data_IF_363068057352
#
_entry.id   IF_363068057352
#
_cell.length_a   1.000
_cell.length_b   1.000
_cell.length_c   1.000
_cell.angle_alpha   90.00
_cell.angle_beta   90.00
_cell.angle_gamma   90.00
#
_symmetry.space_group_name_H-M   'P 1'
#
loop_
_entity.id
_entity.type
_entity.pdbx_description
1 polymer ?
#
# COMPACT_ATOMS: atom_id res chain seq x y z
N UNK A 1 -19.15 0.34 -13.98
CA UNK A 1 -18.35 -1.11 -14.38
C UNK A 1 -16.55 -0.38 -14.06
N UNK A 2 -15.75 0.26 -15.07
CA UNK A 2 -14.53 0.82 -15.26
C UNK A 2 -14.25 1.43 -13.95
N UNK A 3 -14.86 2.78 -13.73
CA UNK A 3 -14.50 3.57 -12.59
C UNK A 3 -14.79 2.74 -11.23
N UNK A 4 -15.63 1.98 -11.16
CA UNK A 4 -15.11 1.20 -9.55
C UNK A 4 -14.49 0.19 -9.53
N UNK A 5 -14.47 -0.39 -10.77
CA UNK A 5 -12.56 -1.25 -11.03
C UNK A 5 -11.24 -0.50 -10.10
N UNK A 6 -11.67 1.09 -10.78
CA UNK A 6 -10.38 1.60 -10.87
C UNK A 6 -10.19 2.16 -9.45
N UNK A 7 -11.26 2.61 -8.44
CA UNK A 7 -11.76 2.55 -7.42
C UNK A 7 -10.86 1.77 -6.32
N UNK A 8 -10.89 0.56 -6.72
CA UNK A 8 -11.10 -0.89 -5.87
C UNK A 8 -9.74 -1.45 -5.74
N UNK A 9 -9.45 -1.65 -7.46
CA UNK A 9 -8.37 -2.52 -7.71
C UNK A 9 -7.05 -1.22 -7.92
N UNK A 10 -7.38 -0.26 -8.73
CA UNK A 10 -6.07 0.43 -8.75
C UNK A 10 -6.25 1.06 -10.54
N UNK A 11 -5.53 1.70 -11.07
CA UNK A 11 -5.86 2.17 -12.47
C UNK A 11 -5.36 1.08 -13.47
N UNK A 12 -4.26 0.75 -13.05
CA UNK A 12 -3.58 -0.67 -13.62
C UNK A 12 -3.97 -2.13 -13.87
N UNK A 13 -4.95 -2.25 -12.48
CA UNK A 13 -5.91 -3.47 -12.60
C UNK A 13 -6.62 -3.27 -13.21
N UNK A 14 -7.53 -2.14 -13.43
CA UNK A 14 -8.88 -1.98 -14.26
C UNK A 14 -8.38 -2.38 -15.87
N UNK A 15 -7.56 -1.39 -16.33
CA UNK A 15 -6.87 -1.67 -17.41
C UNK A 15 -6.62 -3.16 -17.88
N UNK A 16 -6.10 -3.75 -16.99
CA UNK A 16 -5.98 -5.55 -17.19
C UNK A 16 -6.75 -6.15 -17.31
N UNK A 17 -7.77 -5.85 -16.70
CA UNK A 17 -9.20 -6.44 -16.59
C UNK A 17 -9.46 -5.93 -17.77
N UNK A 18 -9.66 -4.83 -18.81
CA UNK A 18 -10.60 -4.46 -19.70
C UNK A 18 -9.49 -5.33 -20.92
N UNK A 19 -8.60 -5.36 -20.85
CA UNK A 19 -7.41 -6.10 -21.71
C UNK A 19 -8.02 -7.37 -21.91
N UNK A 20 -8.07 -8.37 -20.37
CA UNK A 20 -8.36 -9.46 -20.99
C UNK A 20 -9.82 -9.74 -21.43
N UNK A 21 -10.82 -8.72 -21.06
CA UNK A 21 -12.03 -9.17 -21.18
C UNK A 21 -11.90 -8.73 -22.82
N UNK A 22 -11.49 -7.89 -23.59
CA UNK A 22 -10.91 -7.34 -25.16
C UNK A 22 -10.06 -8.93 -26.34
N UNK A 23 -9.58 -9.51 -24.98
CA UNK A 23 -8.46 -10.35 -25.73
C UNK A 23 -9.15 -11.59 -25.47
N UNK A 24 -9.53 -11.85 -24.68
CA UNK A 24 -10.34 -13.16 -24.18
C UNK A 24 -12.08 -12.81 -24.41
N UNK A 25 -12.86 -12.91 -23.66
CA UNK A 25 -14.37 -13.04 -23.00
C UNK A 25 -14.66 -12.28 -21.48
N UNK A 26 -15.37 -11.74 -21.49
CA UNK A 26 -15.84 -11.14 -20.40
C UNK A 26 -16.45 -12.89 -19.39
N UNK A 27 -17.06 -13.86 -20.14
CA UNK A 27 -16.94 -15.35 -19.25
C UNK A 27 -15.79 -15.66 -18.67
N UNK A 28 -14.57 -15.53 -19.95
CA UNK A 28 -13.57 -16.09 -19.29
C UNK A 28 -12.66 -15.47 -17.72
N UNK A 29 -13.00 -14.36 -17.92
CA UNK A 29 -12.51 -13.58 -16.83
C UNK A 29 -13.67 -13.88 -15.34
N UNK A 30 -14.72 -13.80 -15.65
CA UNK A 30 -15.68 -14.78 -14.98
C UNK A 30 -15.40 -15.59 -13.69
N UNK A 31 -15.17 -16.93 -15.11
CA UNK A 31 -14.21 -18.34 -14.46
C UNK A 31 -13.56 -18.06 -13.78
N UNK A 32 -12.60 -17.31 -14.23
CA UNK A 32 -11.27 -17.25 -13.21
C UNK A 32 -11.50 -16.40 -12.10
N UNK A 33 -12.21 -15.52 -11.90
CA UNK A 33 -13.04 -14.84 -11.01
C UNK A 33 -13.47 -16.03 -9.69
N UNK A 34 -14.19 -16.76 -10.19
CA UNK A 34 -14.86 -17.80 -9.48
C UNK A 34 -13.60 -18.77 -8.60
N UNK A 35 -12.78 -19.13 -9.81
CA UNK A 35 -11.91 -19.96 -9.40
C UNK A 35 -10.86 -19.75 -8.58
N UNK A 36 -10.74 -18.18 -8.25
CA UNK A 36 -9.61 -17.67 -7.48
C UNK A 36 -10.74 -17.32 -6.53
N UNK A 37 -11.95 -17.42 -6.09
CA UNK A 37 -12.79 -17.23 -4.84
C UNK A 37 -12.99 -18.86 -4.27
N UNK A 38 -12.92 -19.70 -4.99
CA UNK A 38 -13.35 -21.04 -4.73
C UNK A 38 -11.67 -21.57 -4.17
N UNK A 39 -10.42 -20.94 -4.64
CA UNK A 39 -9.29 -21.15 -4.14
C UNK A 39 -9.35 -20.80 -2.91
N UNK A 40 -9.52 -19.29 -2.93
CA UNK A 40 -9.48 -19.14 -1.30
C UNK A 40 -10.24 -19.34 -0.04
N UNK A 41 -11.02 -20.11 -0.43
CA UNK A 41 -11.96 -20.50 0.41
C UNK A 41 -11.34 -22.00 0.09
N UNK A 42 -10.67 -22.26 0.07
CA UNK A 42 -9.84 -23.80 0.03
C UNK A 42 -8.60 -23.82 0.80
N UNK A 43 -7.89 -22.52 0.73
CA UNK A 43 -6.82 -21.99 1.57
C UNK A 43 -7.44 -21.83 3.16
N UNK A 44 -8.57 -21.22 3.08
CA UNK A 44 -9.15 -20.70 4.63
C UNK A 44 -9.51 -22.31 5.60
N UNK A 45 -10.29 -23.11 4.59
CA UNK A 45 -10.03 -24.22 4.82
C UNK A 45 -9.34 -25.04 5.89
N UNK A 46 -7.88 -24.96 5.31
CA UNK A 46 -6.83 -25.45 5.65
C UNK A 46 -6.27 -24.46 6.43
N UNK A 47 -6.75 -23.22 7.09
CA UNK A 47 -6.37 -23.06 8.06
C UNK A 47 -5.54 -21.48 7.98
N UNK A 48 -5.53 -21.43 6.33
CA UNK A 48 -4.57 -20.30 6.03
C UNK A 48 -5.55 -18.71 6.74
N UNK A 49 -4.68 -17.99 6.90
CA UNK A 49 -4.95 -16.75 7.48
C UNK A 49 -4.99 -15.50 6.12
N UNK A 50 -5.77 -14.64 6.22
CA UNK A 50 -5.84 -13.27 5.07
C UNK A 50 -4.33 -12.69 4.79
N UNK A 51 -3.23 -12.86 5.78
CA UNK A 51 -2.19 -12.67 5.15
C UNK A 51 -1.24 -13.62 4.33
N UNK A 52 -1.16 -15.09 4.80
CA UNK A 52 -1.11 -16.13 4.05
C UNK A 52 -1.57 -16.38 3.04
N UNK A 53 -2.59 -16.13 2.51
CA UNK A 53 -3.33 -16.15 1.35
C UNK A 53 -2.96 -15.25 0.34
N UNK A 54 -2.64 -13.94 0.54
CA UNK A 54 -1.92 -12.83 -0.23
C UNK A 54 -0.90 -13.26 -0.37
N UNK A 55 0.54 -13.71 0.49
CA UNK A 55 1.25 -14.42 0.68
C UNK A 55 1.63 -15.68 -0.60
N UNK A 56 0.04 -16.38 -0.79
CA UNK A 56 0.58 -17.80 -1.65
C UNK A 56 0.16 -16.96 -3.07
N UNK A 57 -0.87 -15.74 -3.29
CA UNK A 57 -0.77 -15.61 -4.54
C UNK A 57 0.49 -14.51 -4.88
N UNK A 58 1.07 -13.55 -4.13
CA UNK A 58 2.18 -12.93 -4.57
C UNK A 58 3.45 -13.71 -4.49
N UNK A 59 3.67 -15.28 -4.33
CA UNK A 59 4.08 -16.43 -4.35
C UNK A 59 4.15 -16.60 -5.92
N UNK A 60 3.02 -16.70 -6.44
CA UNK A 60 2.85 -17.09 -7.57
C UNK A 60 2.28 -19.02 -6.95
N UNK A 61 2.16 -19.50 -5.91
CA UNK A 61 1.71 -20.50 -5.75
C UNK A 61 -0.40 -21.05 -6.13
N UNK A 62 -0.45 -19.73 -5.76
CA UNK A 62 -1.76 -19.58 -5.95
C UNK A 62 -2.07 -19.44 -7.81
N UNK A 63 -1.21 -19.13 -8.27
CA UNK A 63 -1.29 -18.85 -10.14
C UNK A 63 -1.62 -19.99 -10.44
N UNK A 64 -0.61 -21.01 -9.96
CA UNK A 64 0.21 -22.07 -10.47
C UNK A 64 -0.87 -23.30 -10.32
N UNK A 65 -1.76 -22.74 -8.99
CA UNK A 65 -3.07 -23.86 -8.89
C UNK A 65 -4.33 -23.77 -9.60
N UNK A 66 -4.28 -22.41 -10.00
CA UNK A 66 -5.17 -22.14 -10.83
C UNK A 66 -5.22 -22.50 -12.37
N UNK A 67 -3.85 -22.59 -12.95
CA UNK A 67 -3.49 -23.19 -14.30
C UNK A 67 -4.00 -24.62 -14.67
N UNK A 68 -3.34 -25.35 -13.46
CA UNK A 68 -3.82 -27.10 -13.36
C UNK A 68 -5.20 -27.20 -13.51
N UNK A 69 -6.15 -26.33 -12.57
CA UNK A 69 -7.40 -27.09 -12.55
C UNK A 69 -8.40 -26.17 -13.47
N UNK A 70 -7.63 -24.41 -14.18
CA UNK A 70 -9.03 -23.84 -15.18
C UNK A 70 -8.55 -24.11 -16.65
N UNK A 71 -7.90 -24.25 -17.09
CA UNK A 71 -6.94 -23.73 -18.53
C UNK A 71 -7.15 -22.49 -18.57
N UNK A 72 -7.24 -21.73 -17.75
CA UNK A 72 -7.37 -20.05 -17.98
C UNK A 72 -6.72 -19.79 -19.07
N UNK A 73 -7.30 -19.14 -20.25
CA UNK A 73 -6.35 -17.95 -20.88
C UNK A 73 -5.95 -17.08 -20.61
N UNK A 74 -6.08 -16.27 -19.85
CA UNK A 74 -5.39 -15.35 -18.95
C UNK A 74 -4.05 -15.45 -18.52
N UNK A 75 -3.02 -14.35 -18.76
CA UNK A 75 -2.26 -13.95 -18.81
C UNK A 75 -1.89 -14.13 -17.22
N UNK A 76 -0.49 -13.99 -16.36
CA UNK A 76 -0.29 -14.34 -14.90
C UNK A 76 -0.79 -12.33 -14.40
N UNK A 77 -0.14 -11.39 -14.95
CA UNK A 77 -0.73 -10.53 -15.10
C UNK A 77 -2.08 -10.14 -15.02
N UNK A 78 -2.91 -10.47 -15.96
CA UNK A 78 -4.57 -10.35 -15.89
C UNK A 78 -5.34 -11.57 -14.54
N UNK A 79 -4.35 -12.02 -14.53
CA UNK A 79 -4.64 -13.48 -13.38
C UNK A 79 -4.83 -12.75 -12.01
N UNK A 80 -3.42 -12.06 -11.69
CA UNK A 80 -3.02 -11.14 -10.64
C UNK A 80 -4.22 -10.03 -10.38
N UNK A 81 -4.28 -9.51 -11.67
CA UNK A 81 -5.94 -8.66 -11.89
C UNK A 81 -6.54 -8.86 -11.42
N UNK A 82 -7.54 -10.19 -11.78
CA UNK A 82 -8.64 -10.39 -11.14
C UNK A 82 -8.55 -11.09 -9.79
N UNK A 83 -7.49 -11.46 -9.13
CA UNK A 83 -7.12 -11.96 -7.92
C UNK A 83 -7.08 -10.80 -7.12
N UNK A 84 -6.83 -9.61 -7.01
CA UNK A 84 -6.47 -8.19 -6.75
C UNK A 84 -7.98 -8.22 -6.39
N UNK A 85 -8.82 -8.09 -7.52
CA UNK A 85 -10.35 -8.25 -7.49
C UNK A 85 -11.07 -8.45 -6.69
N UNK A 86 -10.81 -9.86 -6.63
CA UNK A 86 -11.79 -10.76 -6.14
C UNK A 86 -11.57 -10.54 -4.73
N UNK A 87 -10.54 -11.00 -4.05
CA UNK A 87 -9.25 -10.62 -2.71
C UNK A 87 -9.58 -9.39 -2.15
N UNK A 88 -9.83 -8.06 -2.85
CA UNK A 88 -9.86 -7.12 -2.50
C UNK A 88 -8.74 -6.39 -1.30
N UNK A 89 -7.49 -6.86 -1.18
CA UNK A 89 -6.34 -7.14 -0.82
C UNK A 89 -6.02 -6.19 0.55
N UNK A 90 -6.14 -5.84 1.76
CA UNK A 90 -5.69 -4.85 2.71
C UNK A 90 -4.69 -4.66 3.87
N UNK A 91 -4.27 -3.91 4.05
CA UNK A 91 -3.13 -3.73 4.87
C UNK A 91 -3.86 -2.91 6.08
N UNK A 92 -3.94 -2.97 7.71
CA UNK A 92 -4.06 -1.46 8.34
C UNK A 92 -2.85 -1.17 8.77
N UNK A 93 -2.49 0.19 8.48
CA UNK A 93 -1.09 1.13 8.95
C UNK A 93 -1.93 1.59 10.52
N UNK A 94 -0.60 1.52 11.25
CA UNK A 94 -0.76 3.01 12.35
C UNK A 94 -0.09 3.77 11.46
N UNK A 95 -0.36 4.80 12.43
CA UNK A 95 0.14 5.93 12.34
C UNK A 95 1.81 6.45 12.72
N UNK A 96 2.23 5.45 13.70
CA UNK A 96 3.83 5.47 13.64
C UNK A 96 3.84 4.25 12.60
N UNK A 97 3.69 3.33 11.99
CA UNK A 97 4.28 2.73 10.97
C UNK A 97 4.44 3.10 10.04
N UNK A 98 3.18 3.99 9.85
CA UNK A 98 3.44 5.04 8.06
C UNK A 98 4.38 6.04 8.45
N UNK A 99 4.66 6.80 9.55
CA UNK A 99 5.70 7.74 9.77
C UNK A 99 7.11 6.94 9.88
N UNK A 100 7.12 5.69 9.81
CA UNK A 100 8.16 5.09 10.09
C UNK A 100 8.95 5.10 8.89
N UNK A 101 7.95 4.58 7.66
CA UNK A 101 7.96 4.30 6.28
C UNK A 101 8.57 5.31 5.59
N UNK A 102 7.58 6.71 6.00
CA UNK A 102 7.66 8.24 5.28
C UNK A 102 9.17 8.63 5.63
N UNK A 103 9.80 8.25 6.72
CA UNK A 103 11.13 8.39 7.52
C UNK A 103 11.90 7.72 6.51
N UNK A 104 12.00 6.46 6.54
CA UNK A 104 13.14 5.41 6.07
C UNK A 104 12.89 6.11 4.00
N UNK A 105 12.24 6.52 3.41
CA UNK A 105 11.72 6.95 2.04
C UNK A 105 12.56 8.29 1.99
N UNK A 106 12.09 9.17 3.05
CA UNK A 106 12.86 10.62 3.27
C UNK A 106 14.20 10.44 2.94
N UNK A 107 14.66 9.90 4.14
CA UNK A 107 16.86 9.20 4.29
C UNK A 107 16.85 8.83 2.99
N UNK A 108 16.06 7.72 2.19
CA UNK A 108 16.32 7.31 1.13
C UNK A 108 16.50 8.39 -0.18
N UNK A 109 16.15 9.31 0.38
CA UNK A 109 16.10 10.59 -0.86
C UNK A 109 15.15 10.56 -2.09
N UNK A 110 14.24 9.86 -1.37
CA UNK A 110 12.60 9.83 -2.30
C UNK A 110 12.27 11.03 -2.38
N UNK A 111 11.27 11.69 -3.97
CA UNK A 111 11.58 13.00 -3.86
C UNK A 111 9.79 13.26 -3.61
N UNK A 112 8.32 12.75 -3.36
CA UNK A 112 7.26 12.35 -3.37
C UNK A 112 7.00 10.97 -2.91
N UNK A 113 5.56 10.86 -2.70
CA UNK A 113 5.04 10.16 -1.97
C UNK A 113 4.62 8.56 -2.84
N UNK A 114 4.93 9.03 -3.72
CA UNK A 114 4.95 7.50 -4.77
C UNK A 114 5.96 6.28 -4.22
N UNK A 115 6.83 6.95 -3.54
CA UNK A 115 7.83 6.22 -2.87
C UNK A 115 7.27 5.45 -1.65
N UNK A 116 6.79 6.12 -0.87
CA UNK A 116 5.87 5.26 0.24
C UNK A 116 4.91 4.48 -0.09
N UNK A 117 3.98 5.04 -1.10
CA UNK A 117 2.96 3.82 -2.06
C UNK A 117 4.04 3.02 -2.68
N UNK A 118 4.51 3.21 -2.86
CA UNK A 118 5.20 1.55 -3.66
C UNK A 118 6.54 0.77 -2.50
N UNK A 119 7.01 1.88 -1.01
CA UNK A 119 7.14 0.91 -0.06
C UNK A 119 6.29 0.24 0.82
N UNK A 120 4.87 0.84 1.34
CA UNK A 120 3.55 0.29 1.61
C UNK A 120 2.62 -1.30 0.81
N UNK A 121 3.36 -0.86 -0.71
CA UNK A 121 2.83 -2.13 -1.70
C UNK A 121 1.39 -1.72 -1.90
N UNK A 122 1.06 -0.06 -1.79
CA UNK A 122 -0.36 -0.23 -1.99
C UNK A 122 -0.11 0.46 -3.98
N UNK A 123 -1.51 -0.13 -4.40
CA UNK A 123 -1.86 0.19 -6.01
C UNK A 123 -2.41 1.40 -5.66
N UNK A 124 -2.83 1.60 -5.25
CA UNK A 124 -3.52 3.42 -5.35
C UNK A 124 -2.29 4.49 -4.34
N UNK A 125 -2.72 5.03 -4.66
CA UNK A 125 -2.34 6.97 -4.14
C UNK A 125 -3.06 6.98 -2.23
N UNK A 126 -2.71 7.58 -0.98
CA UNK A 126 -3.24 7.90 -0.19
C UNK A 126 -4.72 8.66 0.07
N UNK A 127 -5.74 9.13 -1.21
CA UNK A 127 -6.70 9.53 -1.34
C UNK A 127 -6.55 11.30 -0.73
N UNK A 128 -7.44 11.21 0.09
CA UNK A 128 -7.52 12.67 0.98
C UNK A 128 -6.35 12.95 2.15
N UNK A 129 -5.54 11.75 2.37
CA UNK A 129 -4.53 12.19 3.10
C UNK A 129 -3.20 12.34 2.07
N UNK A 130 -3.11 12.08 1.12
CA UNK A 130 -2.09 12.90 0.22
C UNK A 130 -1.27 13.83 1.03
N UNK A 131 -1.80 15.03 0.98
CA UNK A 131 -1.74 16.35 1.81
C UNK A 131 -1.09 15.71 2.77
N UNK A 132 -1.42 15.34 3.94
CA UNK A 132 -0.66 14.81 4.83
C UNK A 132 0.75 14.38 5.13
N UNK A 133 0.82 13.32 4.06
CA UNK A 133 1.72 12.77 3.78
C UNK A 133 2.93 13.33 3.53
N UNK A 134 2.44 14.34 2.40
CA UNK A 134 3.55 15.09 1.68
C UNK A 134 4.11 16.39 3.03
N UNK A 135 3.19 16.52 3.89
CA UNK A 135 3.50 17.62 4.85
C UNK A 135 4.90 17.14 5.72
N UNK A 136 4.40 15.71 6.47
CA UNK A 136 5.20 14.78 6.87
C UNK A 136 6.59 14.95 6.14
N UNK A 137 6.55 14.39 5.04
CA UNK A 137 7.60 15.05 4.14
C UNK A 137 8.70 15.62 4.11
N UNK A 138 7.67 16.64 4.13
CA UNK A 138 8.23 18.08 3.89
C UNK A 138 8.90 18.71 5.15
N UNK A 139 8.72 18.46 6.26
CA UNK A 139 8.79 19.02 7.77
C UNK A 139 9.79 17.99 7.75
N UNK A 140 10.16 16.28 7.73
CA UNK A 140 11.12 15.72 7.98
C UNK A 140 12.45 15.98 7.38
N UNK A 141 12.24 16.46 5.94
CA UNK A 141 13.40 17.36 4.93
C UNK A 141 14.31 17.89 5.74
N UNK A 142 13.26 19.05 5.49
CA UNK A 142 13.58 20.53 6.18
C UNK A 142 14.26 20.53 7.22
N UNK A 143 13.39 19.43 8.38
CA UNK A 143 15.01 19.47 9.75
C UNK A 143 15.52 18.65 10.17
N UNK A 144 15.95 17.75 8.78
CA UNK A 144 17.03 16.83 8.14
C UNK A 144 16.85 15.39 9.58
N UNK A 145 15.22 15.32 10.19
CA UNK A 145 14.78 14.60 11.07
C UNK A 145 15.64 12.86 10.47
N UNK A 146 16.48 11.97 11.38
CA UNK A 146 16.43 10.36 11.16
C UNK A 146 15.25 9.48 11.33
N UNK A 147 15.16 8.73 10.56
CA UNK A 147 13.50 7.74 10.47
C UNK A 147 13.52 7.22 12.13
N UNK A 148 14.68 7.69 13.56
CA UNK A 148 14.61 7.18 14.80
C UNK A 148 14.04 7.88 15.16
N UNK A 149 14.12 9.44 14.74
CA UNK A 149 13.67 11.33 15.43
C UNK A 149 12.54 10.65 15.03
N UNK A 150 11.58 10.35 13.50
CA UNK A 150 10.33 10.11 13.15
C UNK A 150 9.58 9.08 13.88
N UNK A 151 9.86 8.04 14.06
CA UNK A 151 9.10 7.04 14.91
C UNK A 151 9.16 7.70 16.42
N UNK A 152 9.89 8.08 16.77
CA UNK A 152 9.69 8.54 18.14
C UNK A 152 8.92 9.62 18.37
N UNK A 153 9.01 10.68 17.71
CA UNK A 153 7.74 12.09 17.61
C UNK A 153 6.44 11.34 17.49
N UNK A 154 6.36 10.08 16.47
CA UNK A 154 5.07 9.18 16.10
C UNK A 154 4.55 9.04 17.28
N UNK A 155 5.12 7.95 17.77
CA UNK A 155 4.95 7.16 19.29
C UNK A 155 4.61 8.69 20.62
N UNK A 156 5.35 9.72 20.28
CA UNK A 156 4.87 10.73 21.31
C UNK A 156 3.69 11.33 20.79
N UNK A 157 3.02 11.76 19.38
CA UNK A 157 2.09 12.22 18.90
C UNK A 157 0.72 10.99 19.28
N UNK A 158 1.19 10.51 19.18
CA UNK A 158 0.03 8.94 19.10
C UNK A 158 -0.06 8.58 20.97
N UNK A 159 0.54 9.15 22.13
CA UNK A 159 0.82 8.82 23.14
C UNK A 159 -0.06 10.39 24.11
N UNK A 160 -0.39 11.14 22.68
CA UNK A 160 -1.36 12.33 22.87
C UNK A 160 -0.29 13.65 23.41
N UNK A 161 1.00 13.55 23.73
CA UNK A 161 2.02 14.14 24.18
C UNK A 161 2.62 14.55 22.70
N UNK A 162 1.52 15.81 21.95
CA UNK A 162 2.19 16.75 20.86
C UNK A 162 2.67 18.04 21.50
N UNK A 163 2.73 18.45 22.61
CA UNK A 163 3.77 19.57 23.69
C UNK A 163 5.14 19.35 23.31
N UNK A 164 5.02 17.79 24.38
CA UNK A 164 6.19 17.28 24.48
C UNK A 164 7.11 17.06 23.39
N UNK A 165 6.72 16.74 22.29
CA UNK A 165 7.11 16.20 21.11
C UNK A 165 7.69 17.83 20.15
N UNK A 166 7.27 19.26 20.47
CA UNK A 166 7.53 20.14 19.73
C UNK A 166 8.63 20.50 20.84
N UNK A 167 8.38 20.77 21.79
CA UNK A 167 9.68 21.21 23.33
C UNK A 167 10.53 20.58 22.85
N UNK A 168 10.54 18.88 22.82
CA UNK A 168 11.88 18.22 21.77
C UNK A 168 12.42 18.47 21.07
N UNK A 169 11.80 18.78 20.00
CA UNK A 169 12.17 19.61 18.49
C UNK A 169 12.72 21.21 18.89
N UNK A 170 12.12 21.94 19.44
CA UNK A 170 12.36 23.11 19.57
C UNK A 170 13.53 23.36 20.57
N UNK A 171 14.07 22.22 21.50
CA UNK A 171 15.07 21.92 22.55
C UNK A 171 16.23 21.75 21.64
N UNK A 172 16.29 21.25 20.61
CA UNK A 172 17.00 21.13 19.40
C UNK A 172 17.36 21.67 18.53
N UNK A 173 16.92 23.11 18.51
CA UNK A 173 17.31 24.70 17.65
C UNK A 173 16.40 24.44 16.62
N UNK A 174 15.18 24.06 16.44
CA UNK A 174 13.99 24.20 15.21
C UNK A 174 13.56 25.14 15.41
N UNK A 175 12.91 25.79 14.31
CA UNK A 175 12.11 27.05 14.70
C UNK A 175 11.03 26.51 15.13
N UNK A 176 9.97 27.70 15.83
CA UNK A 176 8.95 27.28 16.61
C UNK A 176 7.63 27.18 15.82
N UNK A 177 7.55 28.17 14.89
CA UNK A 177 6.13 27.94 13.57
C UNK A 177 6.88 26.42 12.63
N UNK A 178 7.61 26.36 12.46
CA UNK A 178 8.10 24.65 11.59
C UNK A 178 7.71 24.01 12.46
N UNK A 179 7.97 23.47 13.89
CA UNK A 179 8.05 22.63 14.61
C UNK A 179 6.39 22.42 14.72
N UNK A 180 5.99 23.64 15.05
CA UNK A 180 4.34 23.27 15.46
C UNK A 180 3.75 23.04 14.01
N UNK A 181 3.71 23.24 12.70
CA UNK A 181 3.29 22.82 11.69
C UNK A 181 3.95 21.01 11.76
N UNK A 182 5.00 21.05 11.40
CA UNK A 182 5.41 19.72 11.57
C UNK A 182 4.57 18.56 11.92
N UNK A 183 4.61 18.90 13.30
CA UNK A 183 3.80 17.80 14.68
C UNK A 183 2.47 18.05 14.08
N UNK A 184 1.24 18.93 13.89
CA UNK A 184 0.31 19.01 12.72
C UNK A 184 0.05 18.44 12.32
N UNK A 185 0.78 17.60 11.21
CA UNK A 185 1.12 16.95 10.07
C UNK A 185 0.93 15.88 10.64
N UNK A 186 1.82 15.52 11.56
CA UNK A 186 1.72 13.84 12.21
C UNK A 186 0.58 13.91 12.67
N UNK A 187 -0.32 14.90 13.40
CA UNK A 187 -0.69 14.68 14.31
C UNK A 187 -2.64 14.42 13.53
N UNK A 188 -2.58 15.36 11.94
CA UNK A 188 -3.65 15.02 11.00
C UNK A 188 -3.53 14.00 10.28
N UNK A 189 -2.42 12.91 10.42
CA UNK A 189 -2.17 11.19 9.71
C UNK A 189 -3.35 10.75 10.95
N UNK A 190 -4.53 10.04 10.08
CA UNK A 190 -5.48 8.75 11.23
C UNK A 190 -4.50 8.08 11.85
N UNK A 191 -5.14 7.76 13.05
CA UNK A 191 -4.09 6.81 13.92
C UNK A 191 -4.37 5.23 13.59
N UNK A 192 -5.22 4.89 12.56
CA UNK A 192 -5.00 3.81 11.08
C UNK A 192 -5.24 3.94 10.12
N UNK A 193 -4.61 3.98 9.22
CA UNK A 193 -5.34 3.99 7.87
C UNK A 193 -5.51 2.52 7.28
N UNK A 194 -6.23 2.43 6.59
CA UNK A 194 -6.21 1.41 5.33
C UNK A 194 -5.62 1.71 3.78
N UNK A 195 -4.62 1.02 3.76
CA UNK A 195 -4.49 0.83 2.50
C UNK A 195 -4.29 -0.71 1.48
N UNK A 196 -5.53 -0.73 0.48
CA UNK A 196 -5.44 -1.51 -0.49
C UNK A 196 -3.70 -2.44 -1.01
N UNK A 197 -4.06 -3.39 -1.09
CA UNK A 197 -2.34 -4.08 -1.36
C UNK A 197 -2.74 -4.52 -2.91
N UNK A 198 -1.76 -5.43 -3.18
CA UNK A 198 -1.88 -6.01 -4.70
C UNK A 198 -1.22 -7.68 -4.53
N UNK A 199 -1.57 -8.59 -4.91
CA UNK A 199 -1.33 -9.68 -5.12
C UNK A 199 0.15 -9.85 -6.51
N UNK A 200 0.41 -8.54 -7.33
CA UNK A 200 1.76 -8.26 -8.03
C UNK A 200 2.73 -7.78 -7.11
N UNK A 201 3.97 -8.98 -6.74
CA UNK A 201 4.56 -8.68 -5.94
C UNK A 201 5.51 -7.21 -7.20
N UNK A 202 6.00 -6.14 -6.54
CA UNK A 202 6.58 -5.35 -7.26
C UNK A 202 8.14 -5.95 -7.39
N UNK A 203 8.00 -6.65 -9.05
CA UNK A 203 9.37 -6.87 -9.28
C UNK A 203 10.29 -5.89 -9.48
N UNK A 204 11.34 -5.95 -8.70
CA UNK A 204 12.15 -5.13 -8.93
C UNK A 204 12.83 -4.55 -10.21
N UNK A 205 12.23 -3.27 -10.63
CA UNK A 205 12.36 -2.55 -11.95
C UNK A 205 13.63 -2.81 -12.24
N UNK A 206 14.13 -3.76 -12.61
CA UNK A 206 15.60 -3.94 -13.42
C UNK A 206 14.86 -3.14 -14.62
N UNK A 207 16.04 -2.27 -14.63
CA UNK A 207 15.97 -0.83 -15.41
C UNK A 207 16.19 -1.40 -16.87
N UNK A 208 15.21 -1.26 -17.95
CA UNK A 208 16.13 -1.79 -19.34
C UNK A 208 17.44 -0.59 -19.56
N UNK A 209 18.49 -1.54 -19.41
CA UNK A 209 19.69 -1.12 -19.78
C UNK A 209 20.03 -0.74 -21.58
#
# INVERSE_FOLDING_TARGET
AYKALVVYTGRQNADLIQAAVSQHTVTAVQEAAAATADLVAQYRTQGMDAAGVLAAFQGGEAAASMRDETETPLSDAQLSAVADMVLLPQRRLTRTELVTVIGQQVAAGAANEQAIIQAIGSPIGFGSQTGNVRGVMAGARAMNLSPDDLARLAMLVRDGLREAAGDDLISRGYHPEQVHEFVGDIAALPGTIVVPQTTVVPSQQKDPK
#
